data_IF_819042887068
#
_entry.id   IF_819042887068
#
_cell.length_a   1.000
_cell.length_b   1.000
_cell.length_c   1.000
_cell.angle_alpha   90.00
_cell.angle_beta   90.00
_cell.angle_gamma   90.00
#
_symmetry.space_group_name_H-M   'P 1'
#
loop_
_entity.id
_entity.type
_entity.pdbx_description
1 polymer ?
#
# COMPACT_ATOMS: atom_id res chain seq x y z
N UNK A 1 -47.24 32.36 -1.26
CA UNK A 1 -46.12 31.85 -0.59
C UNK A 1 -45.17 30.18 -0.68
N UNK A 2 -46.49 29.71 -1.71
CA UNK A 2 -45.84 28.06 -1.90
C UNK A 2 -44.61 28.31 -2.82
N UNK A 3 -44.25 28.93 -3.88
CA UNK A 3 -43.58 29.50 -4.87
C UNK A 3 -41.74 29.66 -4.25
N UNK A 4 -42.02 30.39 -3.13
CA UNK A 4 -40.86 30.63 -2.32
C UNK A 4 -40.36 29.41 -1.78
N UNK A 5 -40.97 29.12 -1.04
CA UNK A 5 -40.76 27.30 -0.59
C UNK A 5 -40.16 26.30 -1.37
N UNK A 6 -40.93 25.81 -2.72
CA UNK A 6 -40.03 25.79 -3.09
C UNK A 6 -38.58 25.86 -4.25
N UNK A 7 -38.63 27.29 -4.26
CA UNK A 7 -37.19 28.10 -4.23
C UNK A 7 -36.06 27.69 -3.52
N UNK A 8 -36.57 27.90 -2.29
CA UNK A 8 -35.52 27.77 -1.52
C UNK A 8 -35.41 26.32 -0.79
N UNK A 9 -36.21 25.08 -1.15
CA UNK A 9 -36.55 23.74 -1.18
C UNK A 9 -35.01 23.82 -2.51
N UNK A 10 -35.35 24.08 -3.70
CA UNK A 10 -34.36 23.79 -4.36
C UNK A 10 -32.68 23.61 -4.38
N UNK A 11 -32.80 25.23 -3.89
CA UNK A 11 -31.24 25.40 -3.19
C UNK A 11 -30.44 24.80 -2.34
N UNK A 12 -31.71 23.78 -1.34
CA UNK A 12 -31.38 23.04 -0.46
C UNK A 12 -30.90 21.87 -0.89
N UNK A 13 -31.53 20.96 -1.95
CA UNK A 13 -30.93 20.05 -2.59
C UNK A 13 -30.14 20.08 -3.02
N UNK A 14 -29.24 21.17 -4.21
CA UNK A 14 -28.38 21.46 -4.75
C UNK A 14 -27.29 21.62 -3.74
N UNK A 15 -27.44 22.50 -2.74
CA UNK A 15 -26.12 22.90 -1.86
C UNK A 15 -25.70 20.79 -1.66
N UNK A 16 -26.75 20.03 -1.29
CA UNK A 16 -26.25 19.12 -0.58
C UNK A 16 -25.71 18.19 -2.06
N UNK A 17 -25.99 18.53 -2.50
CA UNK A 17 -25.75 17.41 -4.48
C UNK A 17 -24.10 18.00 -4.44
N UNK A 18 -24.16 19.37 -4.51
CA UNK A 18 -22.48 19.93 -4.53
C UNK A 18 -21.92 18.90 -3.57
N UNK A 19 -22.19 18.87 -2.18
CA UNK A 19 -21.64 18.89 -1.32
C UNK A 19 -21.08 17.53 -1.60
N UNK A 20 -21.84 16.22 -1.87
CA UNK A 20 -21.58 15.11 -1.71
C UNK A 20 -20.56 15.16 -2.71
N UNK A 21 -20.51 15.50 -3.82
CA UNK A 21 -19.91 15.73 -4.94
C UNK A 21 -18.46 16.35 -4.39
N UNK A 22 -17.96 16.88 -3.74
CA UNK A 22 -16.60 17.55 -3.24
C UNK A 22 -16.17 16.46 -1.94
N UNK A 23 -17.31 15.96 -1.25
CA UNK A 23 -16.83 14.49 -0.67
C UNK A 23 -16.28 13.81 -1.55
N UNK A 24 -16.65 13.19 -2.51
CA UNK A 24 -16.48 12.11 -3.77
C UNK A 24 -15.02 12.53 -4.00
N UNK A 25 -14.89 13.61 -4.71
CA UNK A 25 -13.55 14.18 -5.12
C UNK A 25 -12.42 14.39 -4.27
N UNK A 26 -12.39 14.14 -2.90
CA UNK A 26 -10.96 14.59 -1.88
C UNK A 26 -10.35 14.06 -1.03
N UNK A 27 -10.83 12.43 -1.19
CA UNK A 27 -10.03 11.23 -0.46
C UNK A 27 -9.73 10.13 -0.94
N UNK A 28 -9.85 9.87 -1.91
CA UNK A 28 -9.23 8.38 -2.33
C UNK A 28 -7.61 8.62 -2.26
N UNK A 29 -6.77 8.71 -1.60
CA UNK A 29 -5.29 8.38 -1.73
C UNK A 29 -5.30 6.70 -2.02
N UNK A 30 -5.05 6.64 -3.24
CA UNK A 30 -4.52 5.20 -3.95
C UNK A 30 -3.25 5.18 -3.18
N UNK A 31 -3.15 4.23 -2.47
CA UNK A 31 -1.57 4.37 -1.55
C UNK A 31 -1.01 3.19 -2.47
N UNK A 32 -0.09 3.58 -3.06
CA UNK A 32 0.69 2.47 -3.84
C UNK A 32 1.57 1.39 -3.19
N UNK A 33 0.63 0.71 -2.95
CA UNK A 33 1.35 -0.29 -2.17
C UNK A 33 2.57 -0.64 -3.00
N UNK A 34 3.84 -0.69 -2.11
CA UNK A 34 5.04 -1.18 -2.63
C UNK A 34 5.33 -2.47 -2.30
N UNK A 35 4.93 -3.34 -2.96
CA UNK A 35 4.88 -4.54 -2.37
C UNK A 35 6.36 -5.56 -2.06
N UNK A 36 7.72 -4.85 -2.64
CA UNK A 36 9.19 -5.03 -2.75
C UNK A 36 9.12 -4.53 -1.86
N UNK A 37 8.77 -3.16 -0.99
CA UNK A 37 9.41 -3.07 0.37
C UNK A 37 8.33 -3.95 1.15
N UNK A 38 7.39 -4.10 1.23
CA UNK A 38 6.79 -4.99 2.45
C UNK A 38 7.27 -6.78 2.80
N UNK A 39 8.05 -7.30 1.78
CA UNK A 39 8.23 -8.17 1.32
C UNK A 39 9.44 -8.17 1.83
N UNK A 40 10.22 -7.37 1.77
CA UNK A 40 11.80 -7.03 2.42
C UNK A 40 11.24 -7.13 3.65
N UNK A 41 10.74 -6.10 4.45
CA UNK A 41 10.71 -5.93 5.47
C UNK A 41 9.98 -6.75 6.74
N UNK A 42 9.14 -7.87 6.00
CA UNK A 42 8.46 -8.89 6.74
C UNK A 42 9.66 -9.85 6.94
N UNK A 43 10.59 -9.78 6.01
CA UNK A 43 11.78 -10.63 6.31
C UNK A 43 12.66 -10.39 7.35
N UNK A 44 12.80 -9.06 6.99
CA UNK A 44 13.64 -8.34 8.15
C UNK A 44 13.42 -8.81 9.58
N UNK A 45 11.86 -8.34 9.69
CA UNK A 45 11.37 -8.83 11.20
C UNK A 45 11.60 -9.87 11.69
N UNK A 46 11.72 -10.69 10.51
CA UNK A 46 11.60 -12.29 11.29
C UNK A 46 12.72 -13.12 11.50
N UNK A 47 14.07 -12.45 10.49
CA UNK A 47 15.66 -12.31 11.00
C UNK A 47 15.93 -11.77 12.11
N UNK A 48 14.85 -10.44 12.81
CA UNK A 48 15.51 -9.99 14.04
C UNK A 48 14.75 -10.69 15.42
N UNK A 49 13.45 -11.23 14.76
CA UNK A 49 13.39 -12.62 15.92
C UNK A 49 13.53 -13.39 16.47
N UNK A 50 13.83 -14.03 15.01
CA UNK A 50 14.14 -15.65 14.96
C UNK A 50 16.00 -15.44 13.86
N UNK A 51 16.58 -15.81 14.73
CA UNK A 51 18.01 -16.07 14.23
C UNK A 51 18.02 -17.45 13.08
N UNK A 52 17.54 -17.79 12.53
CA UNK A 52 17.25 -18.69 11.77
C UNK A 52 17.55 -18.82 10.46
N UNK A 53 18.08 -20.00 9.74
CA UNK A 53 18.52 -20.64 8.71
C UNK A 53 16.98 -21.24 7.86
N UNK A 54 16.53 -21.52 9.05
CA UNK A 54 15.07 -21.91 7.82
C UNK A 54 14.12 -20.74 7.73
N UNK A 55 14.45 -19.63 8.09
CA UNK A 55 13.70 -17.97 8.04
C UNK A 55 14.28 -17.36 6.65
N UNK A 56 15.81 -18.14 6.09
CA UNK A 56 16.24 -17.27 4.67
C UNK A 56 15.65 -18.44 3.47
N UNK A 57 15.48 -19.84 4.11
CA UNK A 57 15.19 -20.67 2.86
C UNK A 57 13.54 -20.71 1.92
N UNK A 58 12.30 -20.44 3.18
CA UNK A 58 10.96 -19.81 3.26
C UNK A 58 10.75 -18.27 2.68
N UNK A 59 11.79 -17.55 2.69
CA UNK A 59 12.05 -15.99 1.90
C UNK A 59 12.42 -16.37 0.39
N UNK A 60 13.18 -17.28 0.12
CA UNK A 60 13.67 -17.55 -0.96
C UNK A 60 12.82 -18.40 -1.74
N UNK A 61 12.08 -19.42 -1.24
CA UNK A 61 11.20 -19.82 -1.64
C UNK A 61 9.83 -19.05 -1.92
N UNK A 62 9.42 -18.15 -1.61
CA UNK A 62 8.12 -17.20 -1.51
C UNK A 62 8.25 -15.99 -2.92
N UNK A 63 9.71 -15.71 -2.71
CA UNK A 63 10.34 -15.02 -4.17
C UNK A 63 10.20 -16.20 -5.41
N UNK A 64 10.89 -17.22 -5.03
CA UNK A 64 10.54 -17.85 -6.16
C UNK A 64 9.23 -18.19 -6.92
N UNK A 65 8.09 -18.38 -5.97
CA UNK A 65 7.02 -18.30 -6.54
C UNK A 65 6.17 -17.08 -6.86
N UNK A 66 6.77 -16.42 -6.58
CA UNK A 66 6.12 -14.84 -7.36
C UNK A 66 7.17 -14.75 -8.49
N UNK A 67 7.83 -15.36 -8.83
CA UNK A 67 9.42 -15.47 -10.07
C UNK A 67 9.50 -13.69 -9.78
N UNK A 68 10.07 -13.24 -8.72
CA UNK A 68 10.90 -12.69 -8.04
C UNK A 68 12.22 -12.88 -7.64
N UNK A 69 13.54 -12.13 -7.71
CA UNK A 69 14.99 -12.06 -7.48
C UNK A 69 14.75 -12.00 -6.00
N UNK A 70 14.94 -12.29 -4.89
CA UNK A 70 15.14 -11.86 -3.71
C UNK A 70 17.28 -12.69 -3.27
N UNK A 71 17.68 -11.22 -2.38
CA UNK A 71 18.82 -11.46 -2.22
C UNK A 71 19.19 -10.91 -0.85
N UNK A 72 19.88 -11.87 0.09
CA UNK A 72 20.31 -11.53 1.45
C UNK A 72 21.45 -11.83 1.80
N UNK A 73 22.08 -10.71 2.79
CA UNK A 73 24.12 -11.12 2.86
C UNK A 73 24.05 -10.10 4.45
N UNK A 74 23.23 -10.01 4.86
CA UNK A 74 23.10 -9.77 6.46
C UNK A 74 23.09 -8.46 6.86
N UNK A 75 23.57 -7.89 6.06
CA UNK A 75 23.34 -6.28 6.08
C UNK A 75 22.39 -5.77 5.44
N UNK A 76 21.96 -6.67 4.11
CA UNK A 76 21.10 -5.61 2.92
C UNK A 76 20.08 -6.87 2.67
N UNK A 77 18.84 -6.56 2.57
CA UNK A 77 17.88 -7.43 1.66
C UNK A 77 17.58 -6.94 0.68
N UNK A 78 17.34 -7.11 -0.72
CA UNK A 78 16.96 -6.98 -1.90
C UNK A 78 16.05 -7.38 -2.17
N UNK A 79 15.26 -6.86 -3.10
CA UNK A 79 14.13 -7.71 -3.40
C UNK A 79 13.53 -7.12 -4.92
N UNK A 80 13.89 -7.94 -5.93
CA UNK A 80 13.90 -7.47 -7.55
C UNK A 80 12.47 -8.42 -8.04
N UNK A 81 11.54 -7.16 -8.51
CA UNK A 81 10.14 -7.64 -8.87
C UNK A 81 10.56 -7.78 -10.59
N UNK A 82 9.64 -8.28 -11.27
CA UNK A 82 10.05 -7.39 -12.70
C UNK A 82 9.53 -5.70 -13.11
N UNK A 83 9.18 -5.01 -11.98
CA UNK A 83 8.92 -3.43 -12.53
C UNK A 83 9.61 -3.06 -11.51
N UNK A 84 9.96 -3.35 -10.64
CA UNK A 84 11.00 -2.57 -9.49
C UNK A 84 12.00 -3.21 -8.96
N UNK A 85 13.29 -2.52 -8.38
CA UNK A 85 14.35 -3.04 -7.47
C UNK A 85 14.05 -2.22 -6.06
N UNK A 86 13.80 -2.89 -4.82
CA UNK A 86 13.99 -2.41 -3.48
C UNK A 86 14.98 -3.25 -2.80
N UNK A 87 15.85 -2.10 -2.37
CA UNK A 87 16.96 -2.67 -1.18
C UNK A 87 16.67 -1.96 0.36
N UNK A 88 16.96 -2.87 1.67
CA UNK A 88 16.52 -2.42 2.39
C UNK A 88 17.97 -2.44 3.19
N UNK A 89 18.30 -1.68 3.46
CA UNK A 89 19.88 -1.54 4.82
C UNK A 89 19.36 -2.21 6.03
N UNK A 90 19.95 -2.87 6.79
CA UNK A 90 19.74 -3.48 8.32
C UNK A 90 20.78 -3.34 9.06
N UNK A 91 22.01 -2.38 8.93
CA UNK A 91 22.53 -1.85 9.68
C UNK A 91 22.47 -0.68 10.44
#
# INVERSE_FOLDING_TARGET
>A
MKAQFLFIFSILLLSIYISIIFSFKNDYKIYEINLEKYVAYDFYLKIKLLNDTFLNSTFYDYCKKLLWDCLYNETHIIVKSPTKIYVLNIT
#
